data_IF_695393824923
#
_entry.id   IF_695393824923
#
_cell.length_a   1.000
_cell.length_b   1.000
_cell.length_c   1.000
_cell.angle_alpha   90.00
_cell.angle_beta   90.00
_cell.angle_gamma   90.00
#
_symmetry.space_group_name_H-M   'P 1'
#
loop_
_entity.id
_entity.type
_entity.pdbx_description
1 polymer ?
#
# COMPACT_ATOMS: atom_id res chain seq x y z
N UNK A 1 -17.75 12.17 -32.95
CA UNK A 1 -16.48 12.22 -32.58
C UNK A 1 -16.55 12.41 -31.48
N UNK A 2 -16.92 11.73 -30.20
CA UNK A 2 -16.73 11.98 -29.18
C UNK A 2 -15.53 11.59 -28.56
N UNK A 3 -14.98 12.61 -27.56
CA UNK A 3 -13.67 12.66 -27.07
C UNK A 3 -13.79 12.50 -25.43
N UNK A 4 -13.35 10.82 -25.02
CA UNK A 4 -13.41 10.57 -23.84
C UNK A 4 -12.26 11.43 -22.85
N UNK A 5 -12.17 11.83 -22.67
CA UNK A 5 -11.11 12.67 -21.71
C UNK A 5 -10.85 11.33 -20.80
N UNK A 6 -9.53 11.42 -20.63
CA UNK A 6 -8.94 10.44 -19.69
C UNK A 6 -8.77 11.13 -17.96
N UNK A 7 -9.42 11.28 -17.09
CA UNK A 7 -8.85 11.51 -16.18
C UNK A 7 -8.19 10.88 -14.83
N UNK A 8 -6.90 11.45 -14.93
CA UNK A 8 -5.83 10.95 -14.35
C UNK A 8 -6.00 10.83 -12.49
N UNK A 9 -5.40 9.74 -11.96
CA UNK A 9 -6.07 9.47 -10.46
C UNK A 9 -5.51 10.55 -9.65
N UNK A 10 -3.81 11.64 -10.22
CA UNK A 10 -3.01 12.51 -9.71
C UNK A 10 -3.13 13.82 -9.96
N UNK A 11 -4.31 13.67 -10.60
CA UNK A 11 -4.96 15.26 -11.24
C UNK A 11 -5.62 15.51 -9.78
N UNK A 12 -4.98 17.09 -8.94
CA UNK A 12 -6.08 17.55 -8.05
C UNK A 12 -6.91 18.44 -8.63
N UNK A 13 -7.82 17.46 -8.31
CA UNK A 13 -9.33 19.17 -8.43
C UNK A 13 -9.49 19.82 -6.81
N UNK A 14 -9.52 21.01 -6.75
CA UNK A 14 -9.38 22.00 -5.79
C UNK A 14 -10.76 21.79 -5.64
N UNK A 15 -11.33 21.60 -4.00
CA UNK A 15 -12.53 21.52 -3.82
C UNK A 15 -12.86 22.72 -3.58
N UNK A 16 -13.66 23.50 -3.33
CA UNK A 16 -14.10 25.09 -3.18
C UNK A 16 -14.59 24.95 -1.78
N UNK A 17 -14.27 25.91 -0.68
CA UNK A 17 -15.19 25.74 0.32
C UNK A 17 -16.29 25.83 0.90
N UNK A 18 -17.75 25.83 -0.31
CA UNK A 18 -18.94 25.89 -0.40
C UNK A 18 -19.22 24.20 -0.61
N UNK A 19 -18.16 23.25 -1.38
CA UNK A 19 -18.17 22.25 -1.67
C UNK A 19 -18.11 21.07 -0.62
N UNK A 20 -16.91 21.76 0.45
CA UNK A 20 -17.19 21.13 1.62
C UNK A 20 -18.17 21.09 2.61
N UNK A 21 -18.79 22.54 2.52
CA UNK A 21 -19.75 22.87 3.54
C UNK A 21 -20.97 21.45 3.23
N UNK A 22 -21.14 21.81 1.95
CA UNK A 22 -22.35 20.33 1.00
C UNK A 22 -21.96 19.34 1.48
N UNK A 23 -20.57 18.60 1.14
CA UNK A 23 -19.96 17.21 1.75
C UNK A 23 -20.38 17.19 3.35
N UNK A 24 -20.23 18.13 4.56
CA UNK A 24 -20.56 18.43 6.15
C UNK A 24 -21.92 17.84 5.94
N UNK A 25 -22.91 19.10 5.35
CA UNK A 25 -24.37 18.62 5.35
C UNK A 25 -25.24 17.51 4.84
N UNK A 26 -24.53 15.99 4.15
CA UNK A 26 -25.18 15.08 3.14
C UNK A 26 -25.12 14.62 5.27
N UNK A 27 -26.29 13.96 4.99
CA UNK A 27 -26.98 13.15 6.30
C UNK A 27 -25.99 11.91 6.49
N UNK A 28 -25.70 11.84 7.68
CA UNK A 28 -24.40 10.47 8.23
C UNK A 28 -23.29 10.68 7.90
N UNK A 29 -22.78 11.95 7.42
CA UNK A 29 -21.19 12.69 7.57
C UNK A 29 -21.19 13.05 8.52
N UNK A 30 -20.39 12.11 9.77
CA UNK A 30 -19.95 12.30 10.52
C UNK A 30 -18.94 13.94 10.86
N UNK A 31 -17.98 13.81 9.78
CA UNK A 31 -17.26 15.26 9.95
C UNK A 31 -16.75 15.23 8.23
N UNK A 32 -15.85 16.28 7.70
CA UNK A 32 -14.76 16.24 6.23
C UNK A 32 -14.78 17.19 7.07
N UNK A 33 -13.04 16.86 6.80
CA UNK A 33 -12.05 17.79 6.37
C UNK A 33 -11.16 17.98 5.00
N UNK A 34 -10.56 19.12 4.70
CA UNK A 34 -9.38 19.57 3.52
C UNK A 34 -8.56 18.46 3.51
N UNK A 35 -8.51 17.44 2.30
CA UNK A 35 -6.93 17.01 2.80
C UNK A 35 -5.83 17.65 1.73
N UNK A 36 -5.05 18.24 2.28
CA UNK A 36 -3.97 18.71 1.70
C UNK A 36 -2.91 18.11 0.99
N UNK A 37 -3.09 18.10 -0.05
CA UNK A 37 -1.86 16.73 -1.08
C UNK A 37 -0.96 17.88 -1.50
N UNK A 38 0.14 18.24 -1.16
CA UNK A 38 1.28 18.73 -1.46
C UNK A 38 2.75 18.63 -1.55
N UNK A 39 3.54 18.74 -2.83
CA UNK A 39 4.73 18.49 -2.65
C UNK A 39 5.47 19.67 -1.73
N UNK A 40 6.62 19.42 -0.67
CA UNK A 40 6.89 20.51 -0.04
C UNK A 40 8.33 19.95 0.18
N UNK A 41 9.42 20.69 -0.47
CA UNK A 41 10.74 20.86 -0.40
C UNK A 41 11.40 21.39 0.99
N UNK A 42 12.05 20.60 1.76
CA UNK A 42 12.56 21.29 2.48
C UNK A 42 14.34 21.10 3.02
N UNK A 43 15.19 22.43 3.12
CA UNK A 43 16.37 22.06 3.42
C UNK A 43 16.46 22.24 4.96
N UNK A 44 16.94 21.61 5.43
CA UNK A 44 17.79 21.43 6.93
C UNK A 44 19.20 21.54 7.15
N UNK A 45 19.87 22.40 7.69
CA UNK A 45 21.37 22.34 8.31
C UNK A 45 22.07 21.12 8.23
N UNK A 46 21.92 20.17 9.33
CA UNK A 46 21.95 18.77 9.57
C UNK A 46 21.66 17.92 8.11
N UNK A 47 21.48 18.42 7.04
CA UNK A 47 21.04 17.49 5.81
C UNK A 47 19.96 16.46 6.25
N UNK A 48 19.26 16.17 4.43
CA UNK A 48 18.32 14.83 4.73
C UNK A 48 17.21 15.26 5.05
N UNK A 49 16.33 14.37 4.09
CA UNK A 49 14.66 14.13 4.31
C UNK A 49 14.47 13.45 5.48
N UNK A 50 15.32 12.32 5.85
CA UNK A 50 14.46 11.93 7.60
C UNK A 50 15.09 13.01 8.27
N UNK A 51 15.75 13.46 8.28
CA UNK A 51 16.18 14.60 9.47
C UNK A 51 14.82 15.23 9.95
N UNK A 52 13.88 16.19 8.77
CA UNK A 52 13.54 17.30 8.22
C UNK A 52 11.67 16.04 8.96
N UNK A 53 11.61 14.61 8.42
CA UNK A 53 10.93 14.08 8.71
C UNK A 53 10.59 14.01 10.20
N UNK A 54 11.65 13.50 11.36
CA UNK A 54 11.91 13.54 12.76
C UNK A 54 11.74 14.65 13.59
N UNK A 55 12.54 15.95 12.73
CA UNK A 55 11.70 16.97 13.31
C UNK A 55 10.37 17.09 13.73
N UNK A 56 9.48 17.16 12.25
CA UNK A 56 8.04 17.24 12.42
C UNK A 56 7.66 16.24 13.47
N UNK A 57 7.49 14.87 13.21
CA UNK A 57 7.48 14.19 14.70
C UNK A 57 7.42 14.80 15.96
N UNK A 58 8.85 15.26 16.08
CA UNK A 58 9.16 15.71 17.39
C UNK A 58 8.39 16.63 18.03
N UNK A 59 8.39 17.75 16.72
CA UNK A 59 7.50 19.66 17.10
C UNK A 59 6.49 19.19 17.08
N UNK A 60 5.27 18.59 16.15
CA UNK A 60 4.04 18.65 15.97
C UNK A 60 3.38 17.24 16.34
N UNK A 61 3.77 16.51 16.88
CA UNK A 61 3.54 15.07 17.20
C UNK A 61 2.74 14.45 15.33
N UNK A 62 2.81 14.91 14.96
CA UNK A 62 2.11 14.47 13.27
C UNK A 62 3.34 13.41 12.96
N UNK A 63 2.63 12.30 12.26
CA UNK A 63 3.31 11.22 11.27
C UNK A 63 3.80 11.95 10.26
N UNK A 64 5.47 11.95 9.74
CA UNK A 64 6.19 12.21 8.96
C UNK A 64 6.86 11.29 8.58
N UNK A 65 6.64 10.40 7.59
CA UNK A 65 7.45 9.36 6.92
C UNK A 65 8.28 9.91 5.90
N UNK A 66 9.35 9.20 5.76
CA UNK A 66 10.10 8.89 4.37
C UNK A 66 9.25 7.54 3.36
N UNK A 67 9.86 8.02 2.24
CA UNK A 67 8.83 7.04 1.26
C UNK A 67 9.40 5.83 2.07
N UNK A 68 10.43 5.16 1.98
CA UNK A 68 11.25 3.82 2.10
C UNK A 68 10.29 3.33 3.71
N UNK A 69 9.90 3.82 4.41
CA UNK A 69 8.94 3.80 5.84
C UNK A 69 7.59 4.10 5.39
N UNK A 70 7.35 4.87 4.76
CA UNK A 70 5.96 4.46 4.36
C UNK A 70 5.44 3.27 3.17
N UNK A 71 6.20 2.65 2.30
CA UNK A 71 6.45 1.75 1.54
C UNK A 71 6.67 0.33 2.88
N UNK A 72 7.44 0.38 3.44
CA UNK A 72 7.33 -0.85 5.08
C UNK A 72 6.00 -1.41 5.39
N UNK A 73 5.95 0.67 5.60
CA UNK A 73 4.40 0.78 6.62
C UNK A 73 3.22 -0.06 5.46
N UNK A 74 3.13 0.14 4.62
CA UNK A 74 2.46 -0.77 3.76
C UNK A 74 1.76 -1.70 3.51
N UNK A 75 3.59 -2.57 3.24
CA UNK A 75 3.39 -3.53 3.20
C UNK A 75 3.15 -4.69 4.42
N UNK A 76 3.48 -3.97 5.98
CA UNK A 76 3.29 -4.41 6.93
C UNK A 76 1.94 -4.29 7.18
N UNK A 77 1.30 -3.03 7.09
CA UNK A 77 -0.56 -2.99 7.02
C UNK A 77 -0.88 -4.29 5.89
N UNK A 78 -0.41 -4.88 5.12
CA UNK A 78 -1.08 -5.65 3.79
C UNK A 78 -1.03 -6.68 4.50
N UNK A 79 0.26 -7.06 5.05
CA UNK A 79 0.24 -8.59 5.69
C UNK A 79 -0.48 -8.94 6.82
N UNK A 80 -0.45 -7.85 7.75
CA UNK A 80 -1.21 -7.65 8.77
C UNK A 80 -2.94 -7.80 8.88
N UNK A 81 -3.14 -7.28 7.64
CA UNK A 81 -4.77 -7.06 7.73
C UNK A 81 -5.52 -7.90 6.71
N UNK A 82 -4.30 -8.01 5.37
CA UNK A 82 -5.16 -9.08 4.23
C UNK A 82 -4.89 -10.30 4.26
N UNK A 83 -6.02 -11.55 4.32
CA UNK A 83 -5.08 -12.68 4.36
C UNK A 83 -4.46 -13.41 2.95
N UNK A 84 -3.50 -12.80 2.65
CA UNK A 84 -2.63 -12.41 1.58
C UNK A 84 -1.52 -13.79 2.37
N UNK A 85 -0.88 -13.57 3.39
CA UNK A 85 0.37 -14.06 3.73
C UNK A 85 -0.37 -15.75 4.12
N UNK A 86 -1.93 -15.74 4.31
CA UNK A 86 -2.24 -16.69 4.44
C UNK A 86 -2.87 -17.49 3.18
N UNK A 87 -3.16 -17.04 2.48
CA UNK A 87 -3.97 -17.72 1.11
C UNK A 87 -2.06 -17.87 0.53
N UNK A 88 -1.42 -17.49 0.18
CA UNK A 88 0.26 -17.49 -0.45
C UNK A 88 0.50 -18.56 0.31
N UNK A 89 0.53 -18.54 1.93
CA UNK A 89 1.15 -20.09 2.58
C UNK A 89 0.44 -21.24 2.38
N UNK A 90 -0.95 -21.03 2.17
CA UNK A 90 -1.67 -22.51 1.79
C UNK A 90 -1.17 -23.00 0.22
N UNK A 91 -1.28 -21.99 -0.84
CA UNK A 91 -0.75 -22.72 -2.35
C UNK A 91 1.02 -22.89 -2.12
N UNK A 92 1.88 -21.94 -1.57
CA UNK A 92 3.12 -23.01 -1.62
C UNK A 92 3.13 -24.03 -0.73
N UNK A 93 2.38 -24.67 -0.05
CA UNK A 93 2.33 -25.55 0.80
C UNK A 93 1.56 -27.01 0.47
N UNK A 94 0.64 -26.59 -0.49
CA UNK A 94 0.44 -27.31 -1.08
C UNK A 94 1.23 -27.82 -2.29
N UNK A 95 2.06 -27.17 -3.13
CA UNK A 95 3.09 -27.61 -4.17
C UNK A 95 4.03 -27.74 -3.34
N UNK A 96 4.55 -28.13 -2.14
CA UNK A 96 5.70 -28.90 -1.87
C UNK A 96 5.24 -29.96 -1.54
N UNK A 97 3.94 -30.21 -0.65
CA UNK A 97 3.21 -31.60 -0.40
C UNK A 97 2.92 -32.57 -1.84
N UNK A 98 2.70 -31.84 -3.15
CA UNK A 98 2.10 -32.45 -4.33
C UNK A 98 3.70 -32.32 -4.94
N UNK A 99 4.51 -31.83 -5.35
CA UNK A 99 5.94 -31.87 -5.54
C UNK A 99 6.70 -33.08 -4.60
N UNK A 100 6.57 -33.26 -3.47
CA UNK A 100 7.16 -34.56 -2.96
C UNK A 100 6.44 -35.88 -2.94
N UNK A 101 4.92 -35.93 -2.93
CA UNK A 101 4.69 -36.90 -3.82
C UNK A 101 5.05 -37.64 -5.33
N UNK A 102 4.64 -36.61 -5.94
CA UNK A 102 5.59 -36.68 -7.47
C UNK A 102 6.70 -37.65 -7.62
N UNK A 103 7.45 -36.65 -6.95
CA UNK A 103 9.22 -37.29 -6.25
C UNK A 103 9.32 -38.61 -6.35
N UNK A 104 8.29 -39.12 -4.99
CA UNK A 104 8.19 -40.55 -4.55
C UNK A 104 7.80 -41.64 -5.21
N UNK A 105 6.94 -41.19 -6.68
CA UNK A 105 6.03 -42.12 -7.55
C UNK A 105 6.95 -42.56 -8.64
N UNK A 106 8.39 -41.67 -8.91
CA UNK A 106 9.11 -41.51 -9.83
C UNK A 106 9.78 -42.83 -9.97
N UNK A 107 10.15 -42.99 -8.64
CA UNK A 107 11.55 -43.29 -8.33
C UNK A 107 10.85 -45.42 -8.05
N UNK A 108 9.57 -45.59 -8.48
CA UNK A 108 9.06 -46.85 -8.41
C UNK A 108 8.69 -47.28 -9.51
N UNK A 109 8.80 -46.81 -10.57
CA UNK A 109 8.86 -46.98 -11.88
C UNK A 109 9.83 -47.13 -12.86
N UNK A 110 11.26 -47.37 -12.41
CA UNK A 110 12.54 -48.26 -13.53
C UNK A 110 11.93 -49.21 -14.10
N UNK A 111 11.82 -49.30 -15.40
CA UNK A 111 11.08 -51.11 -16.06
C UNK A 111 12.30 -51.59 -16.14
N UNK A 112 11.87 -52.78 -15.44
CA UNK A 112 13.44 -53.51 -15.69
C UNK A 112 13.50 -53.98 -17.27
N UNK A 113 14.58 -53.66 -17.85
CA UNK A 113 14.80 -53.73 -19.30
C UNK A 113 15.53 -55.30 -19.51
N UNK A 114 14.30 -56.14 -20.15
CA UNK A 114 14.41 -57.26 -20.76
C UNK A 114 15.20 -56.91 -22.61
#
# INVERSE_FOLDING_TARGET
MNFVAVKYMDEVQPLTENDLYRVRGVDGVEWATRIYRGSAKAKTPEGGFQAVCRRIRERTGLAAMTRDEFIWKTIRCNLRNTGIPVNFGITVGLAFIVGRSWRDRRSTSSPSRT
#
